data_IF_737492681799
#
_entry.id   IF_737492681799
#
_cell.length_a   1.000
_cell.length_b   1.000
_cell.length_c   1.000
_cell.angle_alpha   90.00
_cell.angle_beta   90.00
_cell.angle_gamma   90.00
#
_symmetry.space_group_name_H-M   'P 1'
#
loop_
_entity.id
_entity.type
_entity.pdbx_description
1 polymer ?
#
# COMPACT_ATOMS: atom_id res chain seq x y z
N UNK A 1 4.24 15.26 -6.37
CA UNK A 1 3.43 14.82 -5.31
C UNK A 1 2.07 14.11 -5.38
N UNK A 2 1.83 13.42 -5.87
CA UNK A 2 0.60 12.20 -6.18
C UNK A 2 -0.28 12.12 -4.80
N UNK A 3 -1.07 13.34 -4.58
CA UNK A 3 -2.02 13.27 -3.63
C UNK A 3 -3.16 12.41 -3.69
N UNK A 4 -2.37 11.28 -3.68
CA UNK A 4 -3.56 10.44 -3.74
C UNK A 4 -4.88 10.32 -2.23
N UNK A 5 -6.00 11.09 -2.85
CA UNK A 5 -6.98 11.19 -1.68
C UNK A 5 -7.52 9.98 -1.91
N UNK A 6 -7.01 9.17 -1.28
CA UNK A 6 -7.77 7.40 -0.96
C UNK A 6 -8.79 7.76 -0.35
N UNK A 7 -9.93 8.51 -0.39
CA UNK A 7 -11.53 8.73 0.37
C UNK A 7 -12.18 7.18 -0.20
N UNK A 8 -11.28 6.25 0.15
CA UNK A 8 -11.88 5.17 0.61
C UNK A 8 -11.81 4.36 1.57
N UNK A 9 -12.76 2.94 1.56
CA UNK A 9 -12.70 1.80 2.73
C UNK A 9 -11.33 1.58 3.46
N UNK A 10 -11.24 1.50 4.74
CA UNK A 10 -10.21 0.23 5.12
C UNK A 10 -9.63 -1.10 3.72
N UNK A 11 -10.49 -1.77 3.63
CA UNK A 11 -10.02 -2.34 2.64
C UNK A 11 -9.35 -2.14 1.56
N UNK A 12 -9.99 -0.96 0.58
CA UNK A 12 -8.91 -0.18 0.01
C UNK A 12 -7.83 0.36 -0.14
N UNK A 13 -7.37 0.21 1.30
CA UNK A 13 -5.97 1.29 2.12
C UNK A 13 -5.19 0.30 2.06
N UNK A 14 -5.90 -1.42 2.99
CA UNK A 14 -5.22 -1.87 2.97
C UNK A 14 -4.46 -2.99 1.69
N UNK A 15 -5.28 -2.60 0.59
CA UNK A 15 -5.27 -3.41 -0.91
C UNK A 15 -4.21 -2.37 -0.81
N UNK A 16 -4.02 -1.10 -1.54
CA UNK A 16 -3.17 -0.49 -2.05
C UNK A 16 -1.75 -0.42 -1.41
N UNK A 17 -1.92 -0.67 -0.03
CA UNK A 17 -0.45 -0.90 0.86
C UNK A 17 0.13 -2.16 0.32
N UNK A 18 -0.51 -3.23 0.19
CA UNK A 18 -0.40 -4.95 -0.34
C UNK A 18 0.61 -4.51 -1.52
N UNK A 19 -0.17 -4.01 -2.85
CA UNK A 19 0.56 -3.80 -4.61
C UNK A 19 1.85 -3.07 -4.17
N UNK A 20 1.25 -2.01 -3.39
CA UNK A 20 3.09 -1.26 -3.40
C UNK A 20 4.11 -1.75 -2.37
N UNK A 21 3.73 -2.48 -1.28
CA UNK A 21 4.43 -3.30 -0.32
C UNK A 21 5.25 -4.82 -1.62
N UNK A 22 4.32 -5.52 -2.61
CA UNK A 22 4.87 -6.49 -2.89
C UNK A 22 5.25 -6.06 -4.39
N UNK A 23 5.71 -5.10 -5.11
CA UNK A 23 6.10 -4.66 -5.67
C UNK A 23 7.55 -4.49 -4.90
N UNK A 24 7.61 -3.33 -4.40
CA UNK A 24 8.91 -3.02 -3.90
C UNK A 24 9.61 -4.36 -3.53
N UNK A 25 9.29 -5.55 -2.58
CA UNK A 25 10.24 -6.42 -2.14
C UNK A 25 9.95 -7.24 -3.04
N UNK A 26 9.70 -7.38 -4.95
CA UNK A 26 9.56 -8.15 -5.50
C UNK A 26 11.29 -7.72 -6.24
N UNK A 27 11.64 -6.20 -6.46
CA UNK A 27 12.40 -5.63 -6.84
C UNK A 27 13.91 -5.64 -5.68
N UNK A 28 13.59 -4.82 -4.55
CA UNK A 28 14.61 -4.77 -3.49
C UNK A 28 15.11 -6.29 -3.28
N UNK A 29 14.36 -7.35 -2.94
CA UNK A 29 15.23 -8.21 -2.09
C UNK A 29 15.63 -9.19 -3.41
N UNK A 30 15.40 -8.71 -4.60
CA UNK A 30 16.24 -9.36 -6.14
C UNK A 30 17.46 -8.30 -6.23
N UNK A 31 17.53 -7.60 -5.62
CA UNK A 31 18.95 -6.37 -5.83
C UNK A 31 18.81 -5.39 -6.81
N UNK A 32 17.53 -5.50 -7.25
CA UNK A 32 16.70 -4.16 -8.61
C UNK A 32 17.28 -5.10 -9.66
N UNK A 33 17.42 -6.44 -10.21
CA UNK A 33 17.63 -6.80 -11.08
C UNK A 33 16.59 -6.59 -11.91
N UNK A 34 17.22 -6.24 -13.36
CA UNK A 34 16.35 -5.96 -14.53
C UNK A 34 15.13 -7.14 -14.69
N UNK A 35 15.03 -8.22 -14.41
CA UNK A 35 14.17 -9.41 -14.64
C UNK A 35 13.57 -9.72 -13.39
N UNK A 36 14.10 -9.04 -12.59
CA UNK A 36 12.62 -9.02 -11.23
C UNK A 36 11.88 -7.79 -11.30
N UNK A 37 12.49 -7.02 -12.12
CA UNK A 37 11.11 -5.55 -12.40
C UNK A 37 10.39 -6.28 -13.56
N UNK A 38 10.96 -6.91 -14.89
CA UNK A 38 9.70 -7.36 -16.13
C UNK A 38 8.67 -7.92 -15.29
N UNK A 39 8.89 -9.14 -14.59
CA UNK A 39 8.50 -9.83 -13.82
C UNK A 39 7.42 -9.48 -13.09
N UNK A 40 7.60 -8.47 -12.09
CA UNK A 40 6.89 -7.57 -11.14
C UNK A 40 5.76 -6.94 -12.38
N UNK A 41 6.57 -6.33 -13.06
CA UNK A 41 5.61 -5.63 -13.97
C UNK A 41 4.67 -6.62 -15.03
N UNK A 42 5.09 -7.56 -15.38
CA UNK A 42 3.96 -8.56 -15.77
C UNK A 42 2.94 -9.55 -15.18
N UNK A 43 3.28 -9.55 -13.88
CA UNK A 43 2.58 -10.01 -12.80
C UNK A 43 1.56 -8.82 -12.39
N UNK A 44 1.88 -7.93 -12.32
CA UNK A 44 1.20 -6.76 -12.02
C UNK A 44 -0.34 -6.67 -12.93
N UNK A 45 0.37 -6.54 -14.19
CA UNK A 45 -0.44 -6.76 -15.84
C UNK A 45 -1.46 -8.00 -15.19
N UNK A 46 -1.25 -8.71 -15.02
CA UNK A 46 -2.00 -10.15 -15.41
C UNK A 46 -3.20 -9.92 -14.34
N UNK A 47 -2.45 -9.36 -13.64
CA UNK A 47 -3.61 -9.39 -11.97
C UNK A 47 -4.72 -8.23 -12.21
N UNK A 48 -4.29 -7.14 -13.02
CA UNK A 48 -4.92 -6.22 -13.46
C UNK A 48 -6.28 -6.73 -14.41
N UNK A 49 -5.53 -7.46 -15.32
CA UNK A 49 -6.55 -8.30 -16.37
C UNK A 49 -7.53 -9.15 -15.62
N UNK A 50 -7.00 -9.73 -14.53
CA UNK A 50 -8.10 -10.68 -14.20
C UNK A 50 -9.45 -10.27 -13.34
N UNK A 51 -8.39 -8.89 -12.23
CA UNK A 51 -9.49 -8.02 -11.46
C UNK A 51 -10.65 -7.44 -12.64
N UNK A 52 -10.18 -7.59 -13.71
CA UNK A 52 -11.55 -6.55 -14.69
C UNK A 52 -11.59 -5.21 -14.76
N UNK A 53 -11.38 -4.74 -16.00
CA UNK A 53 -10.77 -3.68 -16.30
C UNK A 53 -12.48 -2.11 -15.82
N UNK A 54 -11.93 -2.31 -14.76
CA UNK A 54 -12.78 -0.95 -13.94
C UNK A 54 -12.18 0.27 -14.26
N UNK A 55 -12.57 1.50 -13.80
CA UNK A 55 -11.31 2.43 -13.39
C UNK A 55 -10.49 2.58 -12.28
N UNK A 56 -10.89 1.40 -11.88
CA UNK A 56 -9.68 1.04 -10.77
C UNK A 56 -8.56 1.40 -11.14
N UNK A 57 -7.92 0.11 -12.25
CA UNK A 57 -6.94 -0.33 -12.93
C UNK A 57 -5.62 0.89 -12.98
N UNK A 58 -6.11 2.44 -13.20
CA UNK A 58 -4.95 3.08 -13.16
C UNK A 58 -4.51 3.41 -11.76
N UNK A 59 -5.02 3.18 -11.15
CA UNK A 59 -5.08 3.79 -9.56
C UNK A 59 -4.02 2.26 -9.23
N UNK A 60 -4.15 1.24 -9.59
CA UNK A 60 -3.39 0.02 -8.90
C UNK A 60 -2.05 -0.05 -9.65
N UNK A 61 -1.67 0.39 -11.17
CA UNK A 61 -0.56 0.27 -11.87
C UNK A 61 0.56 1.98 -10.91
N UNK A 62 0.00 2.47 -10.71
CA UNK A 62 0.75 3.95 -10.17
C UNK A 62 0.76 3.29 -8.99
N UNK A 63 -0.14 2.31 -8.16
CA UNK A 63 0.57 2.19 -6.57
C UNK A 63 1.63 1.16 -6.42
N UNK A 64 1.63 0.42 -7.49
CA UNK A 64 2.78 -0.65 -7.85
C UNK A 64 4.11 0.07 -8.57
N UNK A 65 4.16 0.62 -9.27
CA UNK A 65 4.92 1.72 -9.79
C UNK A 65 6.08 2.41 -8.80
N UNK A 66 5.02 3.30 -8.01
CA UNK A 66 5.53 3.42 -6.57
C UNK A 66 5.90 2.72 -5.88
N UNK A 67 5.70 1.60 -5.87
CA UNK A 67 6.23 0.48 -4.72
C UNK A 67 7.67 -0.25 -5.78
N UNK A 68 7.56 -0.38 -6.71
CA UNK A 68 9.10 -0.66 -8.18
C UNK A 68 10.01 0.29 -7.53
N UNK A 69 9.75 1.58 -7.50
CA UNK A 69 10.55 2.49 -7.60
C UNK A 69 10.79 2.36 -6.38
N UNK A 70 10.60 2.37 -5.04
CA UNK A 70 11.15 2.45 -3.63
C UNK A 70 10.53 3.44 -2.85
N UNK A 71 9.25 3.34 -3.21
CA UNK A 71 8.14 3.90 -2.31
C UNK A 71 8.21 3.75 -0.96
N UNK A 72 7.67 4.20 -0.10
CA UNK A 72 7.59 3.93 1.36
C UNK A 72 6.07 3.79 1.31
N UNK A 73 5.43 2.56 1.06
CA UNK A 73 4.51 2.00 1.30
C UNK A 73 3.51 2.49 2.64
N UNK A 74 4.31 2.17 3.79
CA UNK A 74 3.96 1.85 4.81
C UNK A 74 3.36 3.27 5.22
N UNK A 75 4.30 4.69 5.19
CA UNK A 75 3.59 6.27 4.83
C UNK A 75 2.65 6.38 4.19
N UNK A 76 2.78 5.95 3.26
CA UNK A 76 1.56 6.61 1.84
C UNK A 76 0.17 5.98 2.20
N UNK A 77 0.35 4.33 2.72
CA UNK A 77 -1.17 3.83 3.03
C UNK A 77 -1.54 3.67 4.39
N UNK A 78 -0.45 3.86 5.11
CA UNK A 78 -0.82 2.88 6.72
C UNK A 78 -0.53 4.28 7.33
N UNK A 79 -0.15 5.16 7.63
CA UNK A 79 0.53 6.11 8.60
C UNK A 79 -0.41 7.52 8.28
N UNK A 80 -0.44 7.77 6.41
CA UNK A 80 -0.95 8.98 5.93
C UNK A 80 -2.75 8.92 5.53
N UNK A 81 -3.11 7.50 5.98
CA UNK A 81 -4.26 7.21 5.56
C UNK A 81 -5.10 7.25 7.10
N UNK A 82 -5.99 8.53 7.31
CA UNK A 82 -6.75 8.85 8.66
C UNK A 82 -8.03 7.54 9.15
N UNK A 83 -8.14 6.69 8.70
CA UNK A 83 -9.61 5.59 8.40
C UNK A 83 -9.12 4.39 9.14
N UNK A 84 -8.42 3.86 8.82
CA UNK A 84 -7.53 2.01 8.44
C UNK A 84 -6.21 2.04 9.31
N UNK A 85 -6.11 1.29 10.15
CA UNK A 85 -5.05 1.32 10.74
C UNK A 85 -4.55 -0.17 10.54
N UNK A 86 -3.81 -0.69 9.50
CA UNK A 86 -3.56 -2.20 9.88
C UNK A 86 -1.93 -2.02 9.83
N UNK A 87 -1.67 -3.16 10.36
CA UNK A 87 -0.55 -3.15 11.45
C UNK A 87 -0.08 -4.73 10.66
N UNK A 88 1.29 -4.56 9.42
CA UNK A 88 1.67 -6.31 9.38
C UNK A 88 2.31 -6.32 9.62
N UNK A 89 2.72 -6.53 11.03
CA UNK A 89 3.74 -6.62 11.90
C UNK A 89 2.91 -7.79 12.75
N UNK A 90 1.35 -7.44 12.80
CA UNK A 90 0.66 -8.89 13.90
C UNK A 90 -0.59 -8.63 13.01
N UNK A 91 -0.56 -8.17 11.82
CA UNK A 91 -1.79 -8.61 10.98
C UNK A 91 -2.84 -8.26 11.70
N UNK A 92 -2.86 -7.30 12.27
CA UNK A 92 -4.13 -6.28 13.31
C UNK A 92 -4.91 -5.43 11.66
N UNK A 93 -6.23 -5.01 11.59
CA UNK A 93 -6.91 -4.71 11.07
C UNK A 93 -8.07 -3.95 11.82
N UNK A 94 -7.91 -2.80 12.31
CA UNK A 94 -8.64 -1.52 13.06
C UNK A 94 -8.75 -0.94 12.62
N UNK A 95 -10.52 -0.55 12.46
CA UNK A 95 -11.45 0.63 12.31
C UNK A 95 -11.44 1.72 13.09
N UNK A 96 -11.12 2.16 13.98
CA UNK A 96 -10.57 3.14 15.02
C UNK A 96 -9.59 3.12 15.57
N UNK A 97 -9.11 4.61 15.20
CA UNK A 97 -8.08 5.39 15.63
C UNK A 97 -7.69 4.88 17.04
N UNK A 98 -6.89 4.59 17.22
CA UNK A 98 -6.57 4.43 19.18
C UNK A 98 -5.85 6.20 18.84
N UNK A 99 -6.69 6.87 19.91
CA UNK A 99 -6.28 8.24 19.93
C UNK A 99 -5.42 7.81 20.96
N UNK A 100 -3.89 8.24 21.28
CA UNK A 100 -3.31 7.61 22.34
C UNK A 100 -3.60 8.17 23.81
N UNK A 101 -3.87 7.95 24.81
CA UNK A 101 -4.29 7.87 25.54
C UNK A 101 -3.72 9.08 26.74
N UNK A 102 -4.20 10.48 26.68
CA UNK A 102 -3.55 11.13 27.56
C UNK A 102 -3.09 10.68 28.55
N UNK A 103 -2.29 10.15 28.71
CA UNK A 103 -1.46 10.04 30.44
C UNK A 103 -1.41 11.68 31.34
N UNK A 104 -2.95 11.64 31.77
CA UNK A 104 -2.87 12.99 32.66
C UNK A 104 -2.17 12.93 33.84
N UNK A 105 -1.32 12.98 34.19
CA UNK A 105 -0.07 12.89 35.94
C UNK A 105 -0.86 13.90 36.77
N UNK A 106 -2.22 13.24 37.17
CA UNK A 106 -2.37 13.58 38.64
C UNK A 106 -1.41 13.96 39.91
N UNK A 107 -1.14 15.33 39.76
CA UNK A 107 -0.42 15.75 40.66
C UNK A 107 -0.86 16.20 42.13
#
# INVERSE_FOLDING_TARGET
>A
MIKMMITSSCGLIVRSYFHCQGNYEAIYECQRDGRAQEVAEAFSDCREHLEGSGSDNFVYNDIDLYGRQGGNCTQAYLVDSPRCHYNPATVVCNNTRIEPESFEEEE
#
